data_IF_506657891529
#
_entry.id   IF_506657891529
#
_cell.length_a   1.000
_cell.length_b   1.000
_cell.length_c   1.000
_cell.angle_alpha   90.00
_cell.angle_beta   90.00
_cell.angle_gamma   90.00
#
_symmetry.space_group_name_H-M   'P 1'
#
loop_
_entity.id
_entity.type
_entity.pdbx_description
1 polymer ?
#
# COMPACT_ATOMS: atom_id res chain seq x y z
N UNK A 1 1.59 -29.86 0.92
CA UNK A 1 2.99 -30.07 1.55
C UNK A 1 3.56 -29.49 2.75
N UNK A 2 3.47 -30.29 3.78
CA UNK A 2 3.74 -29.14 4.85
C UNK A 2 5.49 -28.96 4.77
N UNK A 3 5.86 -28.26 4.53
CA UNK A 3 7.22 -28.13 4.83
C UNK A 3 8.27 -28.16 5.77
N UNK A 4 8.33 -29.10 6.28
CA UNK A 4 9.17 -29.48 8.10
C UNK A 4 10.26 -28.67 8.41
N UNK A 5 10.12 -27.75 8.86
CA UNK A 5 11.16 -26.78 9.28
C UNK A 5 12.84 -27.03 9.95
N UNK A 6 13.37 -26.95 9.19
CA UNK A 6 14.72 -27.89 9.82
C UNK A 6 14.91 -26.89 10.96
N UNK A 7 16.26 -27.80 11.60
CA UNK A 7 16.54 -27.52 12.71
C UNK A 7 18.25 -26.48 12.16
N UNK A 8 18.15 -25.31 12.28
CA UNK A 8 19.26 -24.78 11.69
C UNK A 8 19.05 -23.08 12.41
N UNK A 9 20.25 -22.83 13.21
CA UNK A 9 20.37 -21.33 14.51
C UNK A 9 19.72 -20.34 13.29
N UNK A 10 18.75 -20.60 13.23
CA UNK A 10 17.74 -19.16 13.67
C UNK A 10 17.47 -18.45 15.11
N UNK A 11 17.98 -17.29 15.04
CA UNK A 11 17.06 -16.74 16.62
C UNK A 11 16.11 -17.78 16.84
N UNK A 12 16.09 -18.00 17.68
CA UNK A 12 15.12 -19.31 18.13
C UNK A 12 14.07 -18.29 18.60
N UNK A 13 12.83 -17.97 17.35
CA UNK A 13 11.68 -17.13 18.05
C UNK A 13 11.25 -18.35 18.50
N UNK A 14 11.35 -18.17 19.98
CA UNK A 14 10.51 -19.44 20.95
C UNK A 14 9.18 -19.53 20.33
N UNK A 15 8.74 -20.59 20.03
CA UNK A 15 7.62 -21.53 19.98
C UNK A 15 6.70 -20.82 21.01
N UNK A 16 6.74 -19.73 21.21
CA UNK A 16 6.01 -19.14 21.59
C UNK A 16 4.59 -19.74 21.63
N UNK A 17 4.30 -20.48 22.51
CA UNK A 17 2.99 -21.35 22.76
C UNK A 17 2.21 -20.45 22.60
N UNK A 18 0.93 -20.93 22.04
CA UNK A 18 -0.20 -20.18 22.01
C UNK A 18 -0.75 -18.48 22.29
N UNK A 19 0.43 -18.05 22.68
CA UNK A 19 0.19 -16.61 22.94
C UNK A 19 -0.74 -15.86 22.19
N UNK A 20 -1.89 -15.56 23.01
CA UNK A 20 -2.93 -14.95 22.02
C UNK A 20 -2.90 -13.48 21.84
N UNK A 21 -2.00 -12.88 21.95
CA UNK A 21 -1.41 -11.59 21.35
C UNK A 21 -1.43 -11.50 19.73
N UNK A 22 -1.04 -10.19 19.42
CA UNK A 22 -0.62 -9.28 17.92
C UNK A 22 0.60 -10.03 17.40
N UNK A 23 0.92 -10.60 16.39
CA UNK A 23 1.55 -10.68 16.06
C UNK A 23 2.43 -9.69 15.68
N UNK A 24 2.17 -8.75 14.68
CA UNK A 24 2.96 -7.48 15.37
C UNK A 24 2.42 -6.53 15.92
N UNK A 25 2.96 -5.58 16.39
CA UNK A 25 2.65 -4.06 17.20
C UNK A 25 3.44 -3.34 16.41
N UNK A 26 2.53 -1.98 16.36
CA UNK A 26 3.54 -0.57 16.08
C UNK A 26 2.73 0.23 16.84
N UNK A 27 3.91 0.80 17.81
CA UNK A 27 3.29 1.77 18.35
C UNK A 27 3.79 3.48 18.11
N UNK A 28 3.37 4.60 18.12
CA UNK A 28 3.69 5.77 17.84
C UNK A 28 4.72 5.78 16.91
N UNK A 29 4.68 5.36 15.68
CA UNK A 29 5.82 5.06 14.46
C UNK A 29 5.75 6.56 13.66
N UNK A 30 6.72 6.93 13.54
CA UNK A 30 7.15 8.21 13.04
C UNK A 30 8.26 7.74 11.91
N UNK A 31 8.09 8.76 10.90
CA UNK A 31 9.26 8.62 10.03
C UNK A 31 9.30 9.82 9.44
N UNK A 32 10.65 10.49 9.30
CA UNK A 32 10.59 11.75 8.51
C UNK A 32 11.96 11.90 7.44
N UNK A 33 11.63 12.49 6.77
CA UNK A 33 12.86 12.62 5.54
C UNK A 33 13.88 14.22 5.43
N UNK A 34 15.00 14.31 5.81
CA UNK A 34 15.31 15.65 5.57
C UNK A 34 15.82 15.98 4.82
N UNK A 35 15.38 17.08 3.77
CA UNK A 35 15.52 18.00 2.50
C UNK A 35 16.03 18.56 2.59
N UNK A 36 16.72 19.58 1.41
CA UNK A 36 16.90 20.61 1.32
C UNK A 36 15.99 21.68 1.46
N UNK A 37 14.18 21.44 1.19
CA UNK A 37 13.21 22.37 1.64
C UNK A 37 12.80 21.53 3.07
N UNK A 38 13.08 21.63 3.65
CA UNK A 38 12.90 20.66 5.24
C UNK A 38 12.65 19.75 5.69
N UNK A 39 11.39 19.27 6.54
CA UNK A 39 11.79 17.31 6.94
C UNK A 39 10.15 17.79 6.57
N UNK A 40 10.32 16.17 5.89
CA UNK A 40 9.49 15.94 5.37
C UNK A 40 8.17 14.48 6.14
N UNK A 41 7.36 14.81 7.11
CA UNK A 41 6.51 14.12 8.10
C UNK A 41 6.27 13.01 7.29
N UNK A 42 6.76 11.92 6.68
CA UNK A 42 5.83 10.76 6.08
C UNK A 42 5.09 9.52 6.75
N UNK A 43 5.32 9.62 7.74
CA UNK A 43 4.69 8.40 9.11
C UNK A 43 4.71 9.65 10.34
N UNK A 44 3.55 9.71 10.86
CA UNK A 44 3.40 10.87 12.15
C UNK A 44 2.47 10.06 13.13
N UNK A 45 2.92 9.48 13.89
CA UNK A 45 2.15 8.68 15.47
C UNK A 45 1.41 7.64 14.69
N UNK A 46 1.74 6.84 13.95
CA UNK A 46 0.84 5.78 13.25
C UNK A 46 1.05 4.71 14.75
N UNK A 47 -0.18 3.95 14.70
CA UNK A 47 -0.09 2.68 16.10
C UNK A 47 -1.58 1.95 15.09
N UNK A 48 -1.19 0.91 15.64
CA UNK A 48 -1.78 -0.53 15.56
C UNK A 48 -1.40 -2.05 14.92
N UNK A 49 -2.05 -3.00 15.40
CA UNK A 49 -1.48 -4.64 15.82
C UNK A 49 -2.33 -5.30 14.78
N UNK A 50 -1.34 -6.25 14.67
CA UNK A 50 -2.33 -7.18 13.67
C UNK A 50 -1.98 -8.63 14.09
N UNK A 51 -3.33 -9.42 13.93
CA UNK A 51 -2.71 -11.06 14.68
C UNK A 51 -2.67 -11.84 13.54
N UNK A 52 -1.99 -13.14 14.08
CA UNK A 52 -1.91 -14.36 12.78
C UNK A 52 -2.48 -14.68 12.32
N UNK A 53 -2.62 -14.77 10.97
CA UNK A 53 -3.91 -15.20 10.05
C UNK A 53 -4.89 -14.47 9.66
N UNK A 54 -4.65 -13.18 9.93
CA UNK A 54 -4.95 -11.91 9.81
C UNK A 54 -4.81 -11.33 8.44
N UNK A 55 -5.79 -10.60 7.44
CA UNK A 55 -5.12 -9.73 6.56
C UNK A 55 -5.74 -8.19 7.16
N UNK A 56 -4.63 -7.08 7.17
CA UNK A 56 -5.02 -5.88 7.65
C UNK A 56 -4.72 -4.76 5.95
N UNK A 57 -5.98 -4.35 5.74
CA UNK A 57 -6.12 -3.70 4.22
C UNK A 57 -5.01 -2.11 4.85
N UNK A 58 -4.35 -1.72 4.47
CA UNK A 58 -3.89 -0.11 4.09
C UNK A 58 -3.96 0.41 2.77
N UNK A 59 -5.03 1.61 3.54
CA UNK A 59 -5.45 2.23 2.07
C UNK A 59 -5.14 3.98 2.06
N UNK A 60 -4.75 4.58 1.16
CA UNK A 60 -5.27 5.80 0.82
C UNK A 60 -4.37 6.68 -0.37
N UNK A 61 -4.71 7.79 -0.71
CA UNK A 61 -4.22 8.45 -2.04
C UNK A 61 -2.72 8.16 -1.81
N UNK A 62 -2.05 8.61 -3.15
CA UNK A 62 -1.10 8.37 -3.60
C UNK A 62 -0.05 9.61 -2.58
N UNK A 63 1.27 8.95 -2.11
CA UNK A 63 1.98 10.03 -0.96
C UNK A 63 1.26 10.18 0.61
N UNK A 64 0.05 9.42 0.80
CA UNK A 64 -0.55 9.66 2.06
C UNK A 64 0.60 8.70 3.23
N UNK A 65 1.43 7.97 2.59
CA UNK A 65 3.00 7.62 3.95
C UNK A 65 2.93 5.96 3.34
N UNK A 66 1.82 5.30 2.90
CA UNK A 66 1.86 3.77 2.73
C UNK A 66 3.28 3.40 2.95
N UNK A 67 3.51 3.28 1.28
CA UNK A 67 4.84 2.64 1.54
C UNK A 67 5.71 2.70 2.59
N UNK A 68 5.91 4.28 2.63
CA UNK A 68 6.83 4.79 3.81
C UNK A 68 6.47 3.78 4.80
N UNK A 69 5.51 3.52 5.61
CA UNK A 69 5.29 2.86 6.84
C UNK A 69 5.86 1.64 6.50
N UNK A 70 5.06 0.52 5.54
CA UNK A 70 5.58 -0.46 5.06
C UNK A 70 7.20 -0.54 5.39
N UNK A 71 7.99 0.21 4.75
CA UNK A 71 9.58 0.28 4.58
C UNK A 71 9.90 0.87 6.28
N UNK A 72 8.97 1.14 6.97
CA UNK A 72 9.70 1.68 8.30
C UNK A 72 9.63 0.36 8.81
N UNK A 73 8.59 -0.29 8.81
CA UNK A 73 7.73 -1.52 9.33
C UNK A 73 8.59 -2.83 9.59
N UNK A 74 9.31 -2.75 8.40
CA UNK A 74 10.45 -3.70 7.78
C UNK A 74 11.76 -3.31 8.50
N UNK A 75 12.29 -2.15 8.43
CA UNK A 75 13.86 -1.41 8.82
C UNK A 75 14.37 -1.22 7.10
N UNK A 76 13.40 -1.22 5.99
CA UNK A 76 14.26 -1.36 4.81
C UNK A 76 14.66 0.37 4.25
N UNK A 77 14.33 1.30 5.33
CA UNK A 77 14.59 2.40 4.62
C UNK A 77 16.29 3.10 5.11
N UNK A 78 16.70 4.20 4.27
CA UNK A 78 18.07 4.47 4.24
C UNK A 78 18.48 4.77 5.45
N UNK A 79 19.67 4.37 6.10
CA UNK A 79 19.85 5.21 7.30
C UNK A 79 20.38 6.89 7.51
N UNK A 80 20.43 7.10 6.37
CA UNK A 80 20.77 8.95 5.95
C UNK A 80 19.30 9.27 5.99
N UNK A 81 19.69 10.90 6.59
CA UNK A 81 18.53 11.32 6.02
C UNK A 81 17.15 11.18 6.56
N UNK A 82 17.02 9.78 7.45
CA UNK A 82 15.59 9.78 8.23
C UNK A 82 15.91 9.58 9.58
N UNK A 83 14.69 10.13 9.58
CA UNK A 83 14.54 10.21 11.17
C UNK A 83 13.68 9.44 11.61
N UNK A 84 13.55 8.52 12.64
CA UNK A 84 12.67 7.49 13.09
C UNK A 84 12.22 7.27 14.48
N UNK A 85 11.33 7.17 14.51
CA UNK A 85 10.95 6.66 16.67
C UNK A 85 9.79 6.32 16.25
N UNK A 86 9.23 5.53 18.03
CA UNK A 86 8.02 5.19 18.03
C UNK A 86 9.12 3.65 17.70
N UNK A 87 7.97 2.29 17.95
CA UNK A 87 8.63 1.00 18.12
C UNK A 87 7.35 -0.42 17.53
N UNK A 88 8.59 -0.93 16.80
CA UNK A 88 7.61 -2.39 15.90
C UNK A 88 8.35 -3.28 16.80
N UNK A 89 7.09 -4.31 17.12
CA UNK A 89 7.28 -5.51 18.10
C UNK A 89 6.81 -6.60 16.95
N UNK A 90 8.01 -7.73 16.78
CA UNK A 90 7.39 -8.60 15.92
C UNK A 90 7.54 -10.05 16.66
N UNK A 91 6.40 -11.05 16.31
CA UNK A 91 6.85 -12.13 17.50
C UNK A 91 7.04 -12.31 18.93
N UNK A 92 7.01 -10.67 19.61
CA UNK A 92 7.49 -10.89 20.96
C UNK A 92 9.02 -10.08 20.90
N UNK A 93 9.48 -9.80 19.50
CA UNK A 93 11.05 -9.29 19.31
C UNK A 93 10.51 -7.55 19.14
N UNK A 94 11.25 -6.61 19.29
CA UNK A 94 11.28 -5.13 19.08
C UNK A 94 12.69 -5.00 18.10
N UNK A 95 11.57 -5.19 16.65
CA UNK A 95 12.67 -4.72 15.51
C UNK A 95 13.08 -3.17 15.49
N UNK A 96 12.40 -2.52 16.08
CA UNK A 96 13.50 -0.87 16.18
C UNK A 96 14.91 -1.17 16.28
N UNK A 97 14.72 -2.13 17.68
CA UNK A 97 16.17 -1.79 18.46
C UNK A 97 17.39 -3.08 17.69
N UNK A 98 16.68 -3.58 16.58
CA UNK A 98 17.51 -4.38 16.03
C UNK A 98 18.59 -3.96 15.01
N UNK A 99 19.62 -4.41 14.97
CA UNK A 99 20.70 -4.12 14.20
C UNK A 99 20.78 -5.24 12.29
N UNK A 100 21.09 -4.37 11.57
CA UNK A 100 20.93 -5.09 10.30
C UNK A 100 21.45 -6.42 10.26
N UNK A 101 22.39 -6.86 11.20
CA UNK A 101 22.74 -7.85 11.14
C UNK A 101 21.51 -8.86 11.59
N UNK A 102 20.93 -8.63 12.74
CA UNK A 102 19.69 -9.45 13.04
C UNK A 102 18.60 -8.95 12.59
N UNK A 103 18.02 -8.16 12.08
CA UNK A 103 17.11 -7.84 10.70
C UNK A 103 17.12 -8.98 9.62
N UNK A 104 18.62 -9.26 9.43
CA UNK A 104 18.59 -10.29 8.08
C UNK A 104 18.21 -11.54 8.41
N UNK A 105 18.12 -12.09 9.71
CA UNK A 105 17.81 -13.07 10.31
C UNK A 105 15.81 -13.15 10.08
N UNK A 106 15.52 -11.84 10.31
CA UNK A 106 14.17 -12.26 10.06
C UNK A 106 13.58 -12.02 9.13
N UNK A 107 14.55 -10.98 7.87
CA UNK A 107 13.90 -10.56 6.88
C UNK A 107 13.91 -12.07 5.81
N UNK A 108 12.82 -12.58 5.26
CA UNK A 108 12.64 -13.57 4.20
C UNK A 108 12.43 -15.06 4.68
N UNK A 109 12.44 -15.03 6.32
CA UNK A 109 12.81 -15.93 6.97
C UNK A 109 11.05 -16.32 7.60
N UNK A 110 11.13 -14.45 8.49
CA UNK A 110 9.76 -14.47 9.70
C UNK A 110 8.41 -13.60 9.04
N UNK A 111 9.29 -12.33 8.33
CA UNK A 111 8.67 -11.68 7.93
C UNK A 111 9.21 -11.21 6.16
N UNK A 112 8.04 -11.15 5.47
CA UNK A 112 8.59 -10.98 4.03
C UNK A 112 8.11 -9.71 3.48
N UNK A 113 8.32 -9.31 1.94
CA UNK A 113 7.73 -8.36 1.43
C UNK A 113 7.65 -8.89 -0.07
N UNK A 114 6.58 -8.10 -0.72
CA UNK A 114 6.29 -8.24 -1.84
C UNK A 114 6.42 -6.82 -2.38
N UNK A 115 7.30 -6.18 -3.37
CA UNK A 115 7.38 -4.72 -3.80
C UNK A 115 6.48 -4.46 -4.91
N UNK A 116 6.35 -3.15 -4.91
CA UNK A 116 5.58 -2.56 -5.91
C UNK A 116 5.90 -3.09 -7.49
N UNK A 117 7.01 -2.82 -7.78
CA UNK A 117 7.82 -3.19 -8.91
C UNK A 117 8.33 -4.58 -8.92
N UNK A 118 7.89 -5.32 -9.83
CA UNK A 118 8.52 -6.69 -9.67
C UNK A 118 10.22 -6.71 -11.01
N UNK A 119 9.86 -5.18 -11.95
CA UNK A 119 10.99 -5.30 -12.75
C UNK A 119 12.26 -4.94 -11.73
N UNK A 120 12.27 -4.04 -10.73
CA UNK A 120 12.92 -3.29 -9.93
C UNK A 120 13.81 -4.14 -8.67
N UNK A 121 12.79 -5.23 -8.34
CA UNK A 121 12.89 -6.34 -7.08
C UNK A 121 13.61 -7.84 -7.97
N UNK A 122 13.51 -7.85 -8.88
CA UNK A 122 14.04 -8.92 -9.35
C UNK A 122 15.57 -8.90 -9.94
N UNK A 123 16.39 -9.59 -9.82
CA UNK A 123 17.97 -9.40 -10.50
C UNK A 123 17.69 -10.06 -11.83
N UNK A 124 17.94 -8.71 -12.83
CA UNK A 124 17.47 -9.39 -14.37
C UNK A 124 18.38 -10.19 -14.99
N UNK A 125 20.00 -10.19 -13.78
CA UNK A 125 21.04 -10.77 -14.73
C UNK A 125 21.15 -12.36 -13.99
N UNK A 126 19.73 -13.03 -12.97
CA UNK A 126 20.35 -13.88 -12.70
C UNK A 126 18.58 -14.74 -13.04
N UNK A 127 19.16 -16.10 -12.84
CA UNK A 127 17.71 -17.13 -13.24
C UNK A 127 16.88 -16.99 -11.86
N UNK A 128 15.27 -17.08 -12.30
CA UNK A 128 14.26 -16.70 -11.58
C UNK A 128 14.39 -18.08 -10.28
N UNK A 129 14.72 -19.05 -10.47
CA UNK A 129 15.07 -20.47 -9.58
C UNK A 129 15.81 -20.28 -8.81
N UNK A 130 17.20 -19.32 -9.48
CA UNK A 130 18.70 -19.10 -8.56
C UNK A 130 17.84 -18.35 -7.50
N UNK A 131 17.30 -17.30 -7.68
CA UNK A 131 17.06 -16.14 -6.73
C UNK A 131 15.94 -16.84 -5.47
N UNK A 132 14.90 -17.22 -5.65
CA UNK A 132 14.09 -18.63 -5.36
C UNK A 132 15.08 -19.13 -4.31
N UNK A 133 16.18 -20.13 -4.63
CA UNK A 133 17.30 -20.76 -3.90
C UNK A 133 17.76 -20.14 -2.84
N UNK A 134 17.94 -18.75 -3.32
CA UNK A 134 18.87 -17.99 -2.56
C UNK A 134 18.20 -17.91 -0.81
N UNK A 135 16.99 -17.54 -0.86
CA UNK A 135 16.27 -17.79 0.37
C UNK A 135 16.19 -18.90 1.06
N UNK A 136 16.19 -19.91 0.84
CA UNK A 136 15.87 -21.08 1.01
C UNK A 136 17.44 -21.46 1.67
N UNK A 137 18.47 -21.38 0.84
CA UNK A 137 20.09 -22.07 1.10
C UNK A 137 20.09 -20.82 2.49
N UNK A 138 20.09 -19.57 2.37
CA UNK A 138 19.80 -18.43 3.35
C UNK A 138 19.68 -19.11 4.54
N UNK A 139 18.43 -19.00 4.89
CA UNK A 139 17.47 -19.35 6.06
C UNK A 139 16.94 -20.79 6.61
N UNK A 140 17.23 -21.37 5.07
CA UNK A 140 16.66 -23.04 5.29
C UNK A 140 17.61 -24.06 5.63
N UNK A 141 18.97 -23.48 4.95
CA UNK A 141 20.34 -23.89 4.87
C UNK A 141 20.32 -25.30 4.41
N UNK A 142 19.02 -24.81 2.59
CA UNK A 142 19.17 -26.21 2.16
C UNK A 142 20.29 -26.33 1.06
N UNK A 143 20.49 -27.31 0.85
CA UNK A 143 21.06 -27.76 -0.50
C UNK A 143 21.10 -27.47 -1.82
N UNK A 144 22.17 -27.70 -2.45
CA UNK A 144 21.54 -27.11 -3.82
C UNK A 144 20.45 -28.07 -4.47
N UNK A 145 20.15 -28.91 -4.60
CA UNK A 145 19.49 -30.03 -4.79
C UNK A 145 17.91 -29.95 -4.39
N UNK A 146 17.92 -29.69 -3.24
CA UNK A 146 16.45 -29.53 -2.26
C UNK A 146 16.06 -28.56 -3.02
N UNK A 147 16.87 -27.43 -2.82
CA UNK A 147 16.68 -25.98 -2.77
C UNK A 147 16.21 -25.63 -3.98
N UNK A 148 16.87 -25.72 -5.25
CA UNK A 148 16.10 -26.34 -6.53
C UNK A 148 14.68 -26.96 -6.52
N UNK A 149 14.40 -28.26 -5.73
CA UNK A 149 13.28 -28.81 -6.41
C UNK A 149 12.29 -27.86 -5.41
N UNK A 150 12.58 -27.24 -4.55
CA UNK A 150 11.45 -26.91 -3.51
C UNK A 150 11.28 -25.11 -4.39
N UNK A 151 12.06 -24.97 -5.04
CA UNK A 151 11.88 -23.45 -5.65
C UNK A 151 11.09 -23.87 -7.32
N UNK A 152 10.97 -25.06 -7.78
CA UNK A 152 10.18 -25.47 -8.74
C UNK A 152 9.10 -25.91 -8.27
N UNK A 153 8.55 -26.24 -6.67
CA UNK A 153 7.04 -26.51 -6.23
C UNK A 153 6.35 -25.36 -5.74
N UNK A 154 7.41 -24.20 -5.72
CA UNK A 154 6.88 -22.58 -5.09
C UNK A 154 6.66 -22.08 -6.27
N UNK A 155 7.18 -21.99 -7.67
CA UNK A 155 6.46 -21.76 -9.06
C UNK A 155 5.26 -22.14 -9.21
N UNK A 156 5.12 -23.78 -8.95
CA UNK A 156 4.09 -24.57 -9.37
C UNK A 156 2.65 -24.12 -8.83
N UNK A 157 3.07 -23.69 -7.01
CA UNK A 157 1.86 -23.13 -6.29
C UNK A 157 2.00 -21.41 -6.30
N UNK A 158 2.25 -20.50 -7.19
CA UNK A 158 2.37 -19.66 -7.52
C UNK A 158 1.48 -19.76 -9.08
N UNK A 159 1.01 -20.48 -9.77
CA UNK A 159 0.70 -20.95 -11.02
C UNK A 159 1.30 -20.16 -12.03
N UNK A 160 2.66 -20.41 -11.94
CA UNK A 160 3.82 -20.74 -13.40
C UNK A 160 3.70 -21.92 -13.65
N UNK A 161 3.60 -21.51 -15.58
CA UNK A 161 2.99 -22.84 -16.01
C UNK A 161 4.51 -24.02 -16.72
N UNK A 162 4.41 -25.24 -16.48
CA UNK A 162 6.26 -25.88 -16.69
C UNK A 162 6.80 -24.87 -16.07
N UNK A 163 7.14 -25.31 -14.71
CA UNK A 163 8.11 -24.78 -13.82
C UNK A 163 9.06 -25.41 -14.21
N UNK A 164 9.48 -26.51 -14.35
CA UNK A 164 10.60 -27.51 -14.36
C UNK A 164 11.04 -26.82 -15.38
N UNK A 165 10.78 -26.22 -16.76
CA UNK A 165 12.01 -25.80 -17.86
C UNK A 165 11.87 -24.11 -17.29
N UNK A 166 10.67 -23.10 -16.71
CA UNK A 166 11.03 -21.78 -16.57
C UNK A 166 11.83 -21.52 -15.03
N UNK A 167 12.11 -22.40 -14.29
CA UNK A 167 12.80 -22.50 -12.89
C UNK A 167 14.52 -21.99 -13.65
N UNK A 168 14.80 -22.18 -15.03
CA UNK A 168 15.93 -21.70 -16.19
C UNK A 168 15.78 -20.47 -16.48
N UNK A 169 14.62 -19.40 -16.46
CA UNK A 169 14.58 -18.66 -17.15
C UNK A 169 14.96 -17.18 -16.21
N UNK A 170 15.45 -16.10 -17.33
CA UNK A 170 15.41 -15.07 -16.35
C UNK A 170 13.98 -14.09 -16.41
N UNK A 171 14.15 -12.70 -15.79
CA UNK A 171 12.89 -12.10 -15.07
C UNK A 171 12.66 -11.51 -16.66
N UNK A 172 13.42 -10.98 -17.72
CA UNK A 172 12.95 -10.23 -19.36
C UNK A 172 12.15 -11.42 -20.06
N UNK A 173 12.30 -13.06 -19.51
CA UNK A 173 11.43 -14.09 -20.61
C UNK A 173 10.35 -14.24 -20.09
N UNK A 174 9.77 -13.51 -19.13
CA UNK A 174 8.72 -13.57 -18.31
C UNK A 174 7.27 -12.74 -18.66
N UNK A 175 6.40 -12.55 -18.95
CA UNK A 175 5.33 -11.65 -18.36
C UNK A 175 4.99 -10.23 -17.30
N UNK A 176 4.36 -9.71 -16.79
CA UNK A 176 4.12 -9.05 -15.71
C UNK A 176 3.57 -9.40 -14.78
N UNK A 177 2.82 -10.36 -15.25
CA UNK A 177 2.02 -11.30 -14.25
C UNK A 177 3.02 -12.62 -13.61
N UNK A 178 3.70 -12.99 -14.60
CA UNK A 178 4.84 -14.12 -14.32
C UNK A 178 5.76 -13.32 -13.16
N UNK A 179 6.28 -12.80 -13.71
CA UNK A 179 7.07 -11.73 -12.57
C UNK A 179 6.63 -11.43 -11.51
N UNK A 180 5.32 -11.14 -11.29
CA UNK A 180 4.52 -10.90 -10.18
C UNK A 180 4.48 -12.44 -9.27
N UNK A 181 4.19 -13.32 -10.13
CA UNK A 181 3.74 -14.63 -9.36
C UNK A 181 5.37 -14.62 -8.93
N UNK A 182 6.53 -14.38 -9.71
CA UNK A 182 7.87 -15.21 -8.92
C UNK A 182 8.52 -14.36 -7.63
N UNK A 183 8.01 -13.12 -7.76
CA UNK A 183 8.17 -12.26 -6.73
C UNK A 183 7.03 -12.87 -5.33
N UNK A 184 5.98 -12.98 -5.64
CA UNK A 184 5.39 -13.94 -4.14
C UNK A 184 6.33 -15.20 -4.35
N UNK A 185 6.53 -16.06 -5.07
CA UNK A 185 7.50 -17.05 -4.83
C UNK A 185 8.29 -16.73 -3.74
N UNK A 186 9.30 -15.65 -4.03
CA UNK A 186 10.48 -15.56 -3.13
C UNK A 186 10.14 -14.91 -1.92
N UNK A 187 9.01 -14.45 -1.73
CA UNK A 187 8.50 -13.81 -0.35
C UNK A 187 7.85 -15.29 0.30
N UNK A 188 7.25 -15.88 0.22
CA UNK A 188 6.99 -16.90 0.44
C UNK A 188 7.50 -18.20 0.62
N UNK A 189 8.89 -17.87 0.41
CA UNK A 189 10.20 -19.24 -0.11
C UNK A 189 10.20 -19.79 1.33
N UNK A 190 10.52 -18.83 2.52
CA UNK A 190 10.88 -19.65 3.95
C UNK A 190 9.79 -19.86 4.50
N UNK A 191 8.51 -19.43 3.76
CA UNK A 191 6.86 -19.93 4.80
C UNK A 191 6.93 -18.69 5.84
N UNK A 192 6.80 -17.51 5.30
CA UNK A 192 7.19 -16.32 6.38
C UNK A 192 5.87 -16.53 7.32
N UNK A 193 5.41 -15.90 8.81
CA UNK A 193 4.86 -16.14 9.59
C UNK A 193 3.75 -14.03 8.91
N UNK A 194 4.46 -13.53 8.81
CA UNK A 194 3.92 -12.39 8.13
C UNK A 194 4.49 -11.59 6.77
N UNK A 195 3.36 -11.18 5.38
CA UNK A 195 4.13 -10.88 4.34
C UNK A 195 3.41 -9.46 4.49
N UNK A 196 4.31 -8.66 3.73
CA UNK A 196 4.19 -7.10 3.62
C UNK A 196 3.92 -7.12 2.42
N UNK A 197 2.67 -6.72 1.12
CA UNK A 197 2.57 -6.56 0.02
C UNK A 197 2.22 -5.16 -0.23
N UNK A 198 2.97 -4.39 -0.45
CA UNK A 198 2.83 -3.15 -1.29
C UNK A 198 2.73 -2.72 -2.67
N UNK A 199 1.24 -2.51 -2.82
CA UNK A 199 0.45 -1.94 -4.16
C UNK A 199 0.90 -3.70 -5.09
N UNK A 200 0.65 -4.56 -4.98
CA UNK A 200 1.32 -6.01 -5.45
C UNK A 200 0.70 -6.14 -6.85
N UNK A 201 -0.11 -5.45 -7.44
CA UNK A 201 -0.78 -5.40 -8.29
C UNK A 201 -0.40 -4.40 -9.31
N UNK A 202 -0.33 -3.00 -8.94
CA UNK A 202 0.31 -1.91 -9.74
C UNK A 202 0.98 -2.45 -11.08
N UNK A 203 0.44 -1.61 -12.27
CA UNK A 203 0.86 -2.23 -13.66
C UNK A 203 0.25 -3.45 -14.05
N UNK A 204 -0.75 -3.74 -13.77
CA UNK A 204 -0.93 -5.29 -14.28
C UNK A 204 -2.87 -4.42 -14.72
N UNK A 205 -3.30 -5.55 -15.58
CA UNK A 205 -4.33 -5.87 -15.99
C UNK A 205 -5.13 -6.24 -15.01
N UNK A 206 -6.64 -5.81 -14.85
CA UNK A 206 -7.95 -6.32 -14.20
C UNK A 206 -7.78 -7.99 -14.22
N UNK A 207 -8.19 -8.32 -14.42
CA UNK A 207 -7.84 -9.56 -14.62
C UNK A 207 -6.66 -10.72 -14.26
N UNK A 208 -5.48 -10.06 -14.73
CA UNK A 208 -3.94 -10.47 -14.05
C UNK A 208 -4.08 -10.18 -12.20
N UNK A 209 -4.88 -8.86 -11.82
CA UNK A 209 -4.63 -8.04 -10.97
C UNK A 209 -5.59 -8.86 -9.71
N UNK A 210 -6.90 -9.30 -10.03
CA UNK A 210 -7.44 -10.40 -9.80
C UNK A 210 -6.98 -11.81 -9.42
N UNK A 211 -6.60 -12.29 -10.07
CA UNK A 211 -5.98 -13.68 -10.17
C UNK A 211 -4.77 -13.36 -8.85
N UNK A 212 -3.57 -12.48 -8.96
CA UNK A 212 -2.88 -12.22 -8.33
C UNK A 212 -3.48 -12.14 -6.75
N UNK A 213 -4.23 -11.31 -6.38
CA UNK A 213 -5.13 -10.83 -4.97
C UNK A 213 -5.66 -12.59 -4.52
N UNK A 214 -6.70 -12.97 -5.47
CA UNK A 214 -6.98 -14.27 -4.98
C UNK A 214 -5.72 -15.42 -4.70
N UNK A 215 -4.76 -15.88 -5.44
CA UNK A 215 -3.75 -16.62 -5.09
C UNK A 215 -3.21 -15.85 -3.96
N UNK A 216 -3.00 -14.61 -3.62
CA UNK A 216 -2.48 -14.30 -1.87
C UNK A 216 -3.70 -14.53 -0.90
N UNK A 217 -4.69 -14.83 -1.43
CA UNK A 217 -5.24 -14.62 -0.21
C UNK A 217 -5.51 -16.29 0.15
N UNK A 218 -5.85 -17.46 -1.03
CA UNK A 218 -5.16 -18.71 -0.95
C UNK A 218 -4.55 -19.23 0.04
N UNK A 219 -3.08 -18.33 -0.14
CA UNK A 219 -1.95 -18.84 0.49
C UNK A 219 -1.83 -18.45 1.63
N UNK A 220 -2.53 -17.37 1.89
CA UNK A 220 -2.73 -16.50 3.24
C UNK A 220 -3.62 -18.02 4.23
N UNK A 221 -4.64 -18.36 3.55
CA UNK A 221 -5.31 -19.09 4.35
C UNK A 221 -4.71 -20.39 4.79
N UNK A 222 -4.34 -21.04 3.30
CA UNK A 222 -3.58 -22.41 3.42
C UNK A 222 -2.23 -22.33 4.64
N UNK A 223 -1.73 -21.43 4.78
CA UNK A 223 -0.39 -21.01 5.65
C UNK A 223 -0.52 -20.47 6.62
N UNK A 224 -2.07 -20.13 7.40
CA UNK A 224 -2.16 -19.00 8.27
C UNK A 224 -0.79 -17.72 8.68
N UNK A 225 -0.67 -17.42 7.35
CA UNK A 225 0.29 -16.09 7.64
C UNK A 225 -0.66 -15.03 7.75
N UNK A 226 0.10 -13.95 8.49
CA UNK A 226 -0.92 -12.58 8.15
C UNK A 226 -0.60 -12.07 6.89
N UNK A 227 -1.49 -10.76 6.89
CA UNK A 227 -0.73 -10.00 5.26
C UNK A 227 -1.62 -8.93 5.51
N UNK A 228 -0.64 -7.83 5.79
CA UNK A 228 -0.48 -6.28 5.07
C UNK A 228 -0.97 -5.99 3.86
N UNK A 229 -1.84 -5.52 3.21
CA UNK A 229 -1.86 -5.69 2.01
C UNK A 229 -2.28 -3.90 1.81
N UNK A 230 -0.96 -3.57 1.36
CA UNK A 230 -1.07 -1.91 0.91
C UNK A 230 -1.58 -1.88 -0.53
N UNK A 231 -2.74 -0.69 -0.48
CA UNK A 231 -2.81 -0.27 -2.39
C UNK A 231 -3.89 0.96 -2.02
N UNK A 232 -3.90 1.63 -3.16
CA UNK A 232 -5.07 2.58 -3.15
C UNK A 232 -6.53 2.54 -3.60
N UNK A 233 -6.35 1.24 -4.01
CA UNK A 233 -8.01 0.64 -4.68
C UNK A 233 -8.40 0.28 -3.05
N UNK A 234 -9.57 1.12 -2.63
CA UNK A 234 -10.16 0.13 -1.51
C UNK A 234 -11.33 -0.78 -1.97
N UNK A 235 -12.03 -0.91 -3.35
CA UNK A 235 -11.97 -2.20 -3.83
C UNK A 235 -11.86 -3.00 -3.59
N UNK A 236 -10.17 -3.32 -3.64
CA UNK A 236 -9.37 -4.51 -3.31
C UNK A 236 -9.15 -4.61 -2.11
N UNK A 237 -9.34 -4.19 -1.01
CA UNK A 237 -9.37 -4.50 0.26
C UNK A 237 -10.90 -5.11 0.91
N UNK A 238 -11.66 -4.47 0.42
CA UNK A 238 -13.02 -4.36 0.91
C UNK A 238 -13.49 -6.19 0.66
N UNK A 239 -12.86 -6.70 -0.69
CA UNK A 239 -13.05 -8.37 -0.56
C UNK A 239 -12.13 -9.58 -0.12
N UNK A 240 -11.12 -8.40 0.53
CA UNK A 240 -9.94 -9.36 1.04
C UNK A 240 -9.23 -9.00 2.61
N UNK A 241 -9.55 -7.78 2.80
CA UNK A 241 -9.05 -7.85 4.39
C UNK A 241 -9.92 -7.64 5.60
N UNK A 242 -9.95 -8.40 6.56
CA UNK A 242 -10.49 -8.42 7.90
C UNK A 242 -10.79 -7.24 8.33
N UNK A 243 -9.72 -5.93 8.50
CA UNK A 243 -9.93 -4.91 9.42
C UNK A 243 -9.05 -3.88 7.69
N UNK A 244 -9.06 -2.93 7.97
CA UNK A 244 -9.22 -1.54 7.36
C UNK A 244 -8.48 -0.18 7.95
N UNK A 245 -7.78 -0.04 7.78
CA UNK A 245 -6.85 1.39 8.28
C UNK A 245 -6.55 2.35 6.39
N UNK A 246 -7.06 3.49 7.13
CA UNK A 246 -7.15 4.29 5.99
C UNK A 246 -6.42 5.79 6.42
N UNK A 247 -5.56 5.63 5.40
CA UNK A 247 -4.24 6.54 5.85
C UNK A 247 -4.50 8.11 4.93
N UNK A 248 -4.52 9.01 5.58
CA UNK A 248 -4.08 10.54 5.05
C UNK A 248 -2.92 11.47 5.28
N UNK A 249 -2.29 12.08 4.51
CA UNK A 249 -1.14 12.66 4.34
C UNK A 249 0.07 11.92 6.22
N UNK A 250 0.33 10.90 6.02
CA UNK A 250 1.56 10.24 6.86
C UNK A 250 0.50 9.70 8.33
N UNK A 251 -0.85 10.02 8.31
CA UNK A 251 -1.61 9.46 9.46
C UNK A 251 -2.79 8.50 9.47
N UNK A 252 -3.34 7.54 10.24
CA UNK A 252 -4.31 6.74 10.51
C UNK A 252 -5.23 7.98 10.38
N UNK A 253 -6.26 7.72 9.75
CA UNK A 253 -7.58 8.91 9.89
C UNK A 253 -9.14 8.32 10.08
N UNK A 254 -9.09 6.76 9.86
CA UNK A 254 -10.07 5.71 10.45
C UNK A 254 -9.46 3.97 10.33
N UNK A 255 -9.79 3.83 11.15
CA UNK A 255 -9.66 1.88 11.32
C UNK A 255 -10.81 1.68 11.83
N UNK A 256 -11.52 0.69 11.11
CA UNK A 256 -12.38 -0.70 11.38
C UNK A 256 -12.26 -1.85 10.39
N UNK A 257 -13.07 -2.74 11.24
CA UNK A 257 -13.31 -3.88 10.72
C UNK A 257 -14.08 -3.78 9.37
N UNK A 258 -13.60 -4.52 8.13
CA UNK A 258 -13.76 -4.13 6.85
C UNK A 258 -15.34 -3.73 6.95
N UNK A 259 -15.94 -4.36 6.82
CA UNK A 259 -17.97 -4.26 7.03
C UNK A 259 -18.18 -3.50 8.14
N UNK A 260 -17.67 -2.79 9.03
CA UNK A 260 -17.85 -1.71 9.76
C UNK A 260 -17.96 -0.46 8.96
N UNK A 261 -16.58 -0.46 8.21
CA UNK A 261 -15.78 0.42 7.41
C UNK A 261 -16.79 1.19 6.16
N UNK A 262 -17.58 0.09 5.48
CA UNK A 262 -18.45 0.18 4.50
C UNK A 262 -19.84 0.50 4.90
N UNK A 263 -20.38 0.21 5.86
CA UNK A 263 -21.34 0.38 6.61
C UNK A 263 -21.83 1.55 6.98
N UNK A 264 -20.66 2.06 7.79
CA UNK A 264 -20.68 3.09 9.22
C UNK A 264 -19.44 4.10 8.85
N UNK A 265 -19.04 4.42 7.58
CA UNK A 265 -17.76 5.22 7.36
C UNK A 265 -18.35 6.77 8.25
N UNK A 266 -17.24 7.17 8.93
CA UNK A 266 -17.01 7.78 10.25
C UNK A 266 -15.97 9.17 9.36
N UNK A 267 -15.04 9.13 8.71
CA UNK A 267 -14.17 10.00 8.41
C UNK A 267 -14.94 10.51 7.04
N UNK A 268 -14.83 11.42 7.09
CA UNK A 268 -15.15 12.51 5.67
C UNK A 268 -14.23 11.68 4.40
N UNK A 269 -13.06 12.14 4.49
CA UNK A 269 -12.20 11.68 3.83
C UNK A 269 -12.29 10.24 2.70
N UNK A 270 -12.59 9.12 3.95
CA UNK A 270 -12.82 7.41 3.45
C UNK A 270 -14.43 7.89 2.87
N UNK A 271 -14.98 8.63 3.08
CA UNK A 271 -16.66 8.52 2.08
C UNK A 271 -16.01 9.30 1.22
N UNK A 272 -15.09 10.31 0.48
CA UNK A 272 -14.61 10.46 -0.60
C UNK A 272 -14.09 9.95 -1.09
N UNK A 273 -12.98 8.88 -0.92
CA UNK A 273 -12.79 7.62 -1.25
C UNK A 273 -13.65 6.62 -1.68
N UNK A 274 -14.50 5.94 -0.92
CA UNK A 274 -15.71 5.08 -1.53
C UNK A 274 -16.50 5.95 -2.85
N UNK A 275 -16.51 7.16 -2.56
CA UNK A 275 -17.55 7.79 -3.60
C UNK A 275 -16.56 8.27 -5.24
N UNK A 276 -15.54 7.83 -5.11
CA UNK A 276 -14.72 7.74 -6.39
C UNK A 276 -14.01 6.63 -7.40
N UNK A 277 -14.83 5.45 -6.26
CA UNK A 277 -14.84 4.17 -7.06
C UNK A 277 -16.00 4.06 -7.98
N UNK A 278 -15.99 3.52 -8.91
CA UNK A 278 -16.45 3.42 -10.21
C UNK A 278 -17.57 1.92 -9.79
N UNK A 279 -18.76 2.32 -9.82
CA UNK A 279 -19.95 1.54 -9.58
C UNK A 279 -20.46 0.87 -11.24
N UNK A 280 -20.39 -0.27 -11.17
CA UNK A 280 -20.82 -1.43 -12.06
C UNK A 280 -22.67 -0.61 -12.48
N UNK A 281 -22.90 -0.37 -11.49
CA UNK A 281 -24.41 0.64 -11.94
C UNK A 281 -24.38 2.18 -12.08
N UNK A 282 -23.39 2.50 -12.62
CA UNK A 282 -23.12 4.20 -12.69
C UNK A 282 -23.59 4.43 -14.05
N UNK A 283 -24.32 5.48 -14.14
CA UNK A 283 -25.01 5.43 -16.24
C UNK A 283 -23.54 5.32 -17.07
N UNK A 284 -23.25 5.16 -18.54
CA UNK A 284 -21.86 5.55 -18.72
C UNK A 284 -21.89 7.46 -18.89
N UNK A 285 -21.00 7.58 -19.11
CA UNK A 285 -20.75 9.32 -19.33
C UNK A 285 -20.91 9.56 -17.53
N UNK A 286 -21.06 9.06 -16.44
CA UNK A 286 -20.96 9.86 -15.22
C UNK A 286 -19.58 10.30 -14.68
N UNK A 287 -19.52 11.43 -14.64
CA UNK A 287 -17.78 12.30 -14.34
C UNK A 287 -17.66 11.23 -12.63
N UNK A 288 -16.22 10.91 -12.12
CA UNK A 288 -16.69 9.71 -11.29
C UNK A 288 -16.21 11.58 -10.36
N UNK A 289 -16.48 11.20 -8.90
CA UNK A 289 -16.33 12.31 -7.83
C UNK A 289 -14.89 12.19 -7.26
N UNK A 290 -13.70 12.72 -8.34
CA UNK A 290 -12.43 12.96 -7.81
C UNK A 290 -12.34 13.50 -6.75
N UNK A 291 -11.65 13.66 -5.59
CA UNK A 291 -11.15 13.98 -4.52
C UNK A 291 -10.87 15.17 -4.84
N UNK A 292 -11.27 16.65 -4.63
CA UNK A 292 -11.16 18.09 -5.10
C UNK A 292 -9.79 18.42 -4.00
N UNK A 293 -9.27 19.19 -4.98
CA UNK A 293 -7.97 19.87 -4.51
C UNK A 293 -6.83 18.86 -4.05
N UNK A 294 -5.30 19.27 -3.46
CA UNK A 294 -4.04 18.77 -3.79
C UNK A 294 -3.82 17.83 -1.81
N UNK A 295 -3.40 17.01 -1.53
CA UNK A 295 -3.15 16.51 -0.94
C UNK A 295 -2.23 18.11 -0.16
N UNK A 296 -2.42 18.06 1.31
CA UNK A 296 -0.92 18.61 2.28
C UNK A 296 0.18 18.72 1.92
N UNK A 297 1.20 19.69 2.19
CA UNK A 297 2.75 19.46 1.95
C UNK A 297 2.90 18.63 3.56
N UNK A 298 3.52 17.74 3.73
CA UNK A 298 4.04 17.00 4.73
C UNK A 298 5.17 17.96 5.32
N UNK A 299 5.70 19.00 4.51
CA UNK A 299 6.73 20.03 5.16
C UNK A 299 6.23 20.64 6.22
N UNK A 300 5.14 21.23 5.88
CA UNK A 300 3.88 22.39 6.63
C UNK A 300 2.79 21.43 6.62
N UNK A 301 2.68 20.46 7.25
CA UNK A 301 0.91 20.27 7.76
C UNK A 301 0.19 21.06 8.37
N UNK A 302 -1.18 21.29 7.55
CA UNK A 302 -2.21 22.07 8.91
C UNK A 302 -1.95 22.01 10.18
N UNK A 303 -2.00 23.03 10.95
CA UNK A 303 -1.92 22.98 12.26
C UNK A 303 -3.19 22.11 13.03
N UNK A 304 -4.47 22.19 12.02
CA UNK A 304 -5.86 21.28 12.75
C UNK A 304 -6.03 19.83 11.70
N UNK A 305 -7.35 19.81 11.29
CA UNK A 305 -6.98 18.58 10.65
C UNK A 305 -6.64 18.74 9.25
N UNK A 306 -5.77 17.35 9.12
CA UNK A 306 -5.05 17.76 7.71
C UNK A 306 -6.24 17.69 6.39
N UNK A 307 -7.69 17.13 6.46
CA UNK A 307 -8.19 16.98 5.21
C UNK A 307 -9.30 18.24 5.45
N UNK A 308 -8.68 19.26 6.21
CA UNK A 308 -9.48 20.53 6.20
C UNK A 308 -9.65 21.14 5.06
N UNK A 309 -8.72 21.60 4.28
CA UNK A 309 -8.58 21.92 3.34
C UNK A 309 -9.64 21.46 1.91
N UNK A 310 -9.75 19.75 2.31
CA UNK A 310 -10.51 19.19 0.97
C UNK A 310 -12.08 18.75 1.53
N UNK A 311 -12.26 19.09 2.67
CA UNK A 311 -13.40 18.56 3.20
C UNK A 311 -14.55 19.66 2.81
N UNK A 312 -15.76 19.18 2.46
CA UNK A 312 -16.93 19.88 2.46
C UNK A 312 -17.61 20.26 3.60
N UNK A 313 -17.36 19.39 4.58
CA UNK A 313 -18.14 20.02 6.01
C UNK A 313 -16.73 20.54 6.84
N UNK A 314 -15.93 21.40 6.35
CA UNK A 314 -15.20 21.83 7.55
C UNK A 314 -15.40 22.70 8.34
N UNK A 315 -15.31 22.77 9.58
CA UNK A 315 -15.81 23.90 10.23
C UNK A 315 -14.24 24.37 11.06
N UNK A 316 -14.36 25.57 11.90
CA UNK A 316 -13.90 26.44 12.08
C UNK A 316 -12.54 25.69 13.26
N UNK A 317 -13.11 24.91 13.75
CA UNK A 317 -12.36 23.82 14.52
C UNK A 317 -11.44 23.50 13.80
N UNK A 318 -12.13 22.31 13.38
CA UNK A 318 -11.14 22.14 12.14
C UNK A 318 -10.11 22.55 11.28
N UNK A 319 -9.69 24.09 11.66
CA UNK A 319 -8.67 24.47 10.65
C UNK A 319 -7.94 24.51 12.24
N UNK A 320 -8.12 24.75 13.12
CA UNK A 320 -7.04 25.23 14.25
C UNK A 320 -6.80 24.13 15.28
N UNK A 321 -7.17 22.44 15.34
CA UNK A 321 -7.30 21.64 16.24
C UNK A 321 -7.58 20.52 15.47
N UNK A 322 -6.22 19.58 15.76
CA UNK A 322 -6.00 18.24 14.92
C UNK A 322 -7.14 17.29 16.02
N UNK A 323 -8.03 16.70 15.16
CA UNK A 323 -8.68 15.22 15.88
C UNK A 323 -7.78 14.71 16.06
N UNK A 324 -8.25 13.96 17.27
CA UNK A 324 -7.43 12.87 18.15
C UNK A 324 -8.53 11.36 17.37
N UNK A 325 -7.50 10.35 16.94
CA UNK A 325 -8.36 9.42 16.54
C UNK A 325 -8.62 8.64 17.76
N UNK A 326 -10.32 8.42 17.95
CA UNK A 326 -10.63 7.55 18.97
C UNK A 326 -11.84 6.76 18.69
N UNK A 327 -12.18 6.38 19.20
CA UNK A 327 -13.77 5.33 19.47
C UNK A 327 -15.23 6.19 19.74
N UNK A 328 -16.36 5.78 19.21
CA UNK A 328 -16.99 6.39 19.22
C UNK A 328 -18.97 4.91 19.59
N UNK A 329 -19.15 4.81 20.09
CA UNK A 329 -19.95 3.54 20.18
C UNK A 329 -19.22 2.25 19.73
N UNK A 330 -18.44 1.46 18.49
CA UNK A 330 -18.13 0.70 18.06
C UNK A 330 -16.21 0.55 18.91
N UNK A 331 -15.99 -0.33 19.88
CA UNK A 331 -14.44 -0.65 20.25
C UNK A 331 -13.47 0.07 19.34
N UNK A 332 -14.03 -1.18 17.97
CA UNK A 332 -12.85 -1.08 17.04
C UNK A 332 -13.11 -0.49 15.79
N UNK A 333 -13.47 0.69 16.21
CA UNK A 333 -13.86 1.57 14.82
C UNK A 333 -13.04 2.82 15.56
N UNK A 334 -12.26 3.40 14.86
CA UNK A 334 -11.39 4.11 15.53
C UNK A 334 -12.03 5.43 13.92
N UNK A 335 -12.05 6.87 14.42
CA UNK A 335 -11.45 7.86 13.76
C UNK A 335 -11.25 9.20 13.85
N UNK A 336 -10.51 9.99 13.50
CA UNK A 336 -10.13 10.97 13.46
C UNK A 336 -10.89 12.41 12.84
N UNK A 337 -12.06 12.64 13.56
CA UNK A 337 -13.36 13.52 12.62
C UNK A 337 -13.85 14.42 14.19
N UNK A 338 -13.87 15.58 14.48
CA UNK A 338 -14.71 16.52 15.17
C UNK A 338 -16.08 16.15 14.74
N UNK A 339 -16.02 16.35 13.83
CA UNK A 339 -17.68 16.07 13.22
C UNK A 339 -18.19 15.10 12.00
N UNK A 340 -18.10 13.62 12.73
CA UNK A 340 -17.87 12.39 12.02
C UNK A 340 -19.46 12.29 11.15
N UNK A 341 -19.33 11.04 10.14
CA UNK A 341 -20.47 11.30 9.07
C UNK A 341 -21.45 9.99 10.30
N UNK A 342 -22.74 10.50 9.83
CA UNK A 342 -23.73 9.63 10.76
C UNK A 342 -24.93 9.44 9.89
N UNK A 343 -24.82 8.02 9.11
CA UNK A 343 -25.76 7.52 8.12
C UNK A 343 -25.12 8.08 7.04
N UNK A 344 -24.25 7.71 6.78
CA UNK A 344 -23.58 8.96 5.53
C UNK A 344 -23.59 10.43 5.42
N UNK A 345 -24.46 11.33 6.35
CA UNK A 345 -24.07 12.89 6.54
C UNK A 345 -23.71 13.13 7.54
N UNK A 346 -22.50 14.09 7.50
CA UNK A 346 -22.24 15.05 8.43
C UNK A 346 -22.84 15.40 9.91
N UNK A 347 -22.32 15.30 10.73
CA UNK A 347 -23.14 16.07 12.05
C UNK A 347 -23.06 17.81 11.98
N UNK A 348 -22.01 18.40 10.79
CA UNK A 348 -22.28 19.49 10.74
C UNK A 348 -22.37 20.12 9.42
N UNK A 349 -22.94 21.15 9.10
CA UNK A 349 -23.51 21.52 7.97
C UNK A 349 -22.56 21.26 7.11
N UNK A 350 -22.79 20.93 5.56
CA UNK A 350 -21.97 21.31 4.45
C UNK A 350 -21.56 22.91 3.94
N UNK A 351 -20.62 23.42 4.39
CA UNK A 351 -19.73 24.24 3.50
C UNK A 351 -19.82 24.46 2.28
N UNK A 352 -19.93 24.97 0.73
CA UNK A 352 -19.70 25.13 -0.21
C UNK A 352 -18.02 25.14 -0.34
N UNK A 353 -17.74 23.68 -0.83
CA UNK A 353 -15.81 24.55 -1.36
C UNK A 353 -16.09 25.09 -2.36
N UNK A 354 -15.95 26.70 -2.49
CA UNK A 354 -15.34 27.45 -3.42
C UNK A 354 -14.28 26.75 -4.31
N UNK A 355 -15.07 26.12 -5.06
CA UNK A 355 -13.84 25.39 -6.10
C UNK A 355 -13.18 26.78 -6.77
N UNK A 356 -12.05 26.76 -6.57
CA UNK A 356 -11.69 28.11 -7.45
C UNK A 356 -11.80 28.00 -9.21
N UNK A 357 -12.70 28.69 -9.76
CA UNK A 357 -12.84 29.05 -11.23
C UNK A 357 -11.59 29.61 -11.84
N UNK A 358 -10.48 28.65 -12.34
CA UNK A 358 -9.47 29.43 -13.23
C UNK A 358 -10.17 30.15 -14.45
N UNK A 359 -10.91 31.26 -14.34
CA UNK A 359 -11.24 32.35 -15.46
C UNK A 359 -10.30 31.77 -16.16
N UNK A 360 -10.79 30.57 -16.99
CA UNK A 360 -10.05 30.91 -18.81
C UNK A 360 -10.70 32.30 -19.08
N UNK A 361 -9.59 33.45 -19.82
CA UNK A 361 -9.55 34.09 -20.80
C UNK A 361 -10.47 33.48 -22.11
N UNK A 362 -11.52 33.42 -22.74
CA UNK A 362 -12.15 33.38 -23.68
C UNK A 362 -11.58 34.59 -24.90
N UNK A 363 -10.43 34.24 -25.69
CA UNK A 363 -10.07 35.00 -26.83
C UNK A 363 -11.14 34.81 -27.44
N UNK A 364 -11.76 35.90 -27.32
CA UNK A 364 -12.56 36.38 -28.44
C UNK A 364 -11.88 36.30 -29.85
N UNK A 365 -12.22 35.89 -30.63
CA UNK A 365 -11.98 35.86 -32.44
C UNK A 365 -12.86 36.86 -33.14
N UNK A 366 -12.76 37.73 -33.05
CA UNK A 366 -13.36 38.62 -33.69
C UNK A 366 -13.13 38.58 -35.31
N UNK A 367 -14.11 38.50 -36.16
CA UNK A 367 -14.62 38.24 -37.64
C UNK A 367 -14.21 39.87 -37.79
N UNK A 368 -13.30 40.26 -38.55
CA UNK A 368 -13.86 41.32 -39.96
C UNK A 368 -13.38 40.77 -40.87
N UNK A 369 -14.77 40.99 -41.93
CA UNK A 369 -14.72 40.85 -43.60
C UNK A 369 -14.01 42.00 -43.80
N UNK A 370 -13.45 41.70 -44.87
CA UNK A 370 -12.93 43.01 -45.73
C UNK A 370 -12.25 42.62 -47.50
N UNK A 371 -13.26 42.61 -48.32
CA UNK A 371 -13.27 42.31 -49.52
C UNK A 371 -12.07 43.15 -50.49
N UNK A 372 -11.71 42.52 -51.60
CA UNK A 372 -11.23 43.27 -52.82
C UNK A 372 -9.56 42.68 -52.88
N UNK A 373 -9.42 41.91 -54.01
CA UNK A 373 -8.79 42.15 -55.66
C UNK A 373 -7.67 41.74 -56.22
N UNK A 374 -7.73 41.14 -57.02
CA UNK A 374 -6.96 40.99 -58.29
C UNK A 374 -5.70 40.29 -57.90
N UNK A 375 -5.72 39.26 -58.75
CA UNK A 375 -4.53 38.66 -60.02
C UNK A 375 -3.58 39.40 -60.54
N UNK A 376 -2.52 39.06 -61.09
CA UNK A 376 -1.67 37.60 -61.39
C UNK A 376 -0.52 37.92 -61.51
N UNK A 377 0.43 36.78 -62.03
CA UNK A 377 1.39 36.20 -62.25
C UNK A 377 2.60 36.19 -61.73
N UNK A 378 3.68 35.59 -61.61
CA UNK A 378 4.49 34.97 -62.61
C UNK A 378 5.90 34.42 -62.15
N UNK A 379 6.02 33.20 -62.46
CA UNK A 379 7.34 32.05 -62.70
C UNK A 379 8.45 32.61 -61.87
N UNK A 380 8.96 31.62 -61.26
CA UNK A 380 10.28 30.40 -61.82
C UNK A 380 11.12 30.34 -60.58
N UNK A 381 11.52 28.82 -61.24
CA UNK A 381 12.86 28.64 -61.25
C UNK A 381 13.68 28.98 -59.74
N UNK A 382 14.45 27.72 -58.91
CA UNK A 382 14.99 26.71 -58.86
C UNK A 382 15.20 25.94 -58.05
#
# INVERSE_FOLDING_TARGET
VTARRPKGRSLQFKDVGTDTGPLLVVQDLHTSFRTGRGTVRAVDGVSFEVSEGKTLGIVGESGSGKTVLSRSIMGLLPPRDVIRSGTVHFGGHELTAMDESQLRQVWGAELSMIFQDPMTALNPVKRIGVQIAESLVLHLNMDKKESRSTAIELLRSVGIPSPEERVRWYPFQLSGGMRQRVMIAIALACAPRLVMADEPTTGLDVTVQAQILDLLAELQRERHMAVILVTHDLGVVATRADDIIVMYAGRIVERAPTRTLFRDTKMPYTRALMDSIPRLADPSGVRLNAIGGRPPDLISPPTGCRFAPRCQYVQDKCRVSEPPLRTVGTPDHLFACWFPLVDGVSTAPAVPVTVGRTVGTAVTSGADRETAGDTPSGEDSR
#
